data_IF_559433673412
#
_entry.id   IF_559433673412
#
_cell.length_a   1.000
_cell.length_b   1.000
_cell.length_c   1.000
_cell.angle_alpha   90.00
_cell.angle_beta   90.00
_cell.angle_gamma   90.00
#
_symmetry.space_group_name_H-M   'P 1'
#
loop_
_entity.id
_entity.type
_entity.pdbx_description
1 polymer ?
#
# COMPACT_ATOMS: atom_id res chain seq x y z
N UNK A 1 1.04 -15.49 -1.36
CA UNK A 1 -0.13 -15.08 -2.83
C UNK A 1 0.16 -13.69 -2.83
N UNK A 2 0.49 -13.21 -4.27
CA UNK A 2 0.77 -11.72 -4.90
C UNK A 2 0.30 -10.94 -5.28
N UNK A 3 -0.27 -9.51 -4.32
CA UNK A 3 -1.38 -9.13 -5.15
C UNK A 3 -0.45 -7.46 -6.02
N UNK A 4 -0.79 -7.04 -7.23
CA UNK A 4 -0.17 -5.93 -7.23
C UNK A 4 -1.19 -4.94 -7.06
N UNK A 5 -1.25 -3.47 -5.95
CA UNK A 5 -1.86 -2.84 -5.73
C UNK A 5 -1.78 -1.59 -6.45
N UNK A 6 -2.48 -0.98 -7.13
CA UNK A 6 -2.24 0.79 -7.37
C UNK A 6 -2.64 1.41 -6.39
N UNK A 7 -1.82 2.08 -5.90
CA UNK A 7 -1.73 2.87 -4.35
C UNK A 7 -2.18 4.16 -5.14
N UNK A 8 -2.24 4.31 -6.33
CA UNK A 8 -2.31 6.06 -6.58
C UNK A 8 -4.00 6.40 -6.75
N UNK A 9 -4.84 5.33 -6.93
CA UNK A 9 -6.01 5.55 -7.79
C UNK A 9 -6.95 5.85 -6.36
N UNK A 10 -7.57 7.02 -6.89
CA UNK A 10 -9.33 7.75 -5.96
C UNK A 10 -8.86 8.73 -5.15
N UNK A 11 -9.64 9.40 -4.84
CA UNK A 11 -9.76 10.83 -4.00
C UNK A 11 -9.06 10.65 -2.94
N UNK A 12 -8.71 9.69 -1.90
CA UNK A 12 -8.02 10.36 -0.65
C UNK A 12 -6.92 9.80 -1.22
N UNK A 13 -6.23 8.94 -2.22
CA UNK A 13 -4.93 7.94 -2.59
C UNK A 13 -3.79 9.23 -2.40
N UNK A 14 -2.44 8.38 -1.87
CA UNK A 14 -2.29 7.20 -1.51
C UNK A 14 -2.79 6.35 -0.46
N UNK A 15 -2.76 7.21 0.52
CA UNK A 15 -3.00 6.92 2.22
C UNK A 15 -3.67 6.01 2.37
N UNK A 16 -5.07 6.25 1.58
CA UNK A 16 -6.32 5.01 2.79
C UNK A 16 -5.54 3.41 1.72
N UNK A 17 -5.06 3.61 0.57
CA UNK A 17 -4.78 2.12 -0.28
C UNK A 17 -3.88 1.92 0.23
N UNK A 18 -2.51 2.41 1.11
CA UNK A 18 -1.55 1.89 1.62
C UNK A 18 -1.66 1.39 3.13
N UNK A 19 -2.65 2.38 4.10
CA UNK A 19 -3.05 1.83 5.30
C UNK A 19 -4.27 0.62 4.76
N UNK A 20 -4.74 0.40 4.22
CA UNK A 20 -5.69 -1.23 3.95
C UNK A 20 -4.25 -2.11 3.03
N UNK A 21 -3.59 -1.92 2.52
CA UNK A 21 -2.68 -2.82 2.25
C UNK A 21 -2.04 -3.08 3.77
N UNK A 22 -1.66 -2.21 4.28
CA UNK A 22 -0.67 -2.75 5.82
C UNK A 22 -1.84 -3.43 6.43
N UNK A 23 -2.93 -3.28 6.61
CA UNK A 23 -4.02 -4.04 7.69
C UNK A 23 -4.04 -5.46 6.86
N UNK A 24 -4.10 -5.59 5.85
CA UNK A 24 -4.44 -6.72 4.82
C UNK A 24 -3.60 -7.76 5.11
N UNK A 25 -1.78 -7.44 5.33
CA UNK A 25 -1.15 -8.09 5.13
C UNK A 25 -0.50 -8.73 6.21
N UNK A 26 -0.95 -7.88 7.40
CA UNK A 26 -1.02 -8.04 8.82
C UNK A 26 -2.02 -9.02 9.58
N UNK A 27 -3.18 -9.32 8.78
CA UNK A 27 -3.89 -10.08 8.72
C UNK A 27 -3.73 -11.32 8.47
N UNK A 28 -3.35 -11.30 6.76
CA UNK A 28 -2.96 -12.49 6.08
C UNK A 28 -1.69 -12.79 5.68
N UNK A 29 -0.75 -13.68 6.78
CA UNK A 29 0.60 -13.40 6.68
C UNK A 29 1.26 -14.20 5.26
N UNK A 30 0.36 -14.70 4.79
CA UNK A 30 1.07 -15.26 3.63
C UNK A 30 0.49 -14.34 2.34
N UNK A 31 0.02 -12.99 2.37
CA UNK A 31 -0.08 -12.57 1.59
C UNK A 31 1.25 -11.07 1.55
N UNK A 32 1.55 -11.12 0.22
CA UNK A 32 2.31 -9.89 -0.47
C UNK A 32 1.74 -8.96 -1.07
N UNK A 33 1.74 -7.76 -0.73
CA UNK A 33 1.44 -6.75 -1.63
C UNK A 33 2.18 -5.76 -2.39
N UNK A 34 2.18 -5.75 -3.72
CA UNK A 34 3.15 -4.79 -4.51
C UNK A 34 2.05 -3.54 -4.42
N UNK A 35 2.95 -1.90 -4.08
CA UNK A 35 2.37 -1.17 -4.18
C UNK A 35 2.77 -0.43 -5.56
N UNK A 36 2.01 -0.22 -6.20
CA UNK A 36 2.13 0.67 -7.85
C UNK A 36 1.86 2.21 -7.95
N UNK A 37 2.57 2.94 -8.22
CA UNK A 37 2.58 4.31 -7.86
C UNK A 37 4.17 4.87 -7.94
N UNK A 38 3.89 6.46 -7.48
CA UNK A 38 4.90 6.80 -7.31
C UNK A 38 5.86 6.20 -6.26
N UNK A 39 6.78 6.38 -6.50
CA UNK A 39 8.10 4.92 -5.25
C UNK A 39 8.25 6.24 -4.45
N UNK A 40 8.46 7.23 -4.48
CA UNK A 40 9.05 8.37 -3.54
C UNK A 40 7.68 8.75 -2.64
N UNK A 41 6.59 9.21 -3.05
CA UNK A 41 5.52 9.48 -2.53
C UNK A 41 5.13 8.00 -1.19
N UNK A 42 4.93 7.19 -1.83
CA UNK A 42 4.94 5.88 -1.42
C UNK A 42 6.26 5.87 -0.06
N UNK A 43 7.32 5.95 -0.35
CA UNK A 43 8.20 5.54 0.46
C UNK A 43 8.38 6.55 1.09
N UNK A 44 7.88 7.65 1.52
CA UNK A 44 7.60 9.20 2.05
C UNK A 44 6.87 8.56 3.56
N UNK A 45 5.71 7.85 3.11
CA UNK A 45 4.45 7.98 3.72
C UNK A 45 4.64 6.74 4.59
N UNK A 46 5.37 5.77 3.95
CA UNK A 46 5.48 4.77 4.70
C UNK A 46 6.77 4.54 5.80
N UNK A 47 7.97 5.57 5.36
CA UNK A 47 8.75 5.96 6.65
C UNK A 47 8.35 6.32 7.73
N UNK A 48 7.37 7.14 7.59
CA UNK A 48 6.79 8.08 8.48
C UNK A 48 5.70 7.54 9.79
N UNK A 49 5.55 5.80 9.28
CA UNK A 49 4.70 4.97 10.38
C UNK A 49 5.55 3.96 11.07
#
# INVERSE_FOLDING_TARGET
MRIALDAMGGDDAPEINVDGAIAAVQTHPDLEVLLVGDEGVIKDMLSAR
#
